data_IF_942591796275
#
_entry.id   IF_942591796275
#
_cell.length_a   1.000
_cell.length_b   1.000
_cell.length_c   1.000
_cell.angle_alpha   90.00
_cell.angle_beta   90.00
_cell.angle_gamma   90.00
#
_symmetry.space_group_name_H-M   'P 1'
#
loop_
_entity.id
_entity.type
_entity.pdbx_description
1 polymer ?
#
# COMPACT_ATOMS: atom_id res chain seq x y z
N UNK A 1 -9.61 18.08 -2.94
CA UNK A 1 -10.02 16.70 -4.16
C UNK A 1 -9.46 15.67 -2.71
N UNK A 2 -10.79 15.03 -1.91
CA UNK A 2 -10.72 13.81 -0.86
C UNK A 2 -9.81 12.33 -1.45
N UNK A 3 -8.76 12.55 -0.89
CA UNK A 3 -7.81 11.65 -1.20
C UNK A 3 -8.23 10.13 -1.65
N UNK A 4 -9.46 10.14 -1.73
CA UNK A 4 -10.16 8.60 -2.57
C UNK A 4 -10.39 8.25 -3.88
N UNK A 5 -9.68 8.45 -4.34
CA UNK A 5 -9.30 8.06 -5.79
C UNK A 5 -7.61 8.19 -6.25
N UNK A 6 -7.30 6.81 -6.60
CA UNK A 6 -6.29 6.98 -7.00
C UNK A 6 -5.61 7.24 -8.37
N UNK A 7 -4.37 8.35 -8.22
CA UNK A 7 -4.11 8.92 -9.41
C UNK A 7 -3.15 8.60 -10.40
N UNK A 8 -2.17 8.19 -9.78
CA UNK A 8 -1.37 7.32 -10.46
C UNK A 8 -0.87 5.99 -10.75
N UNK A 9 -2.12 5.18 -10.22
CA UNK A 9 -2.06 3.87 -10.59
C UNK A 9 -3.65 3.42 -11.14
N UNK A 10 -4.19 4.42 -11.57
CA UNK A 10 -5.52 3.87 -11.79
C UNK A 10 -6.15 2.85 -12.51
N UNK A 11 -7.27 2.61 -13.25
CA UNK A 11 -7.65 1.76 -14.03
C UNK A 11 -7.11 1.71 -15.45
N UNK A 12 -6.64 2.99 -16.10
CA UNK A 12 -5.82 2.99 -17.17
C UNK A 12 -4.69 2.39 -17.02
N UNK A 13 -3.71 2.33 -15.85
CA UNK A 13 -2.83 2.02 -15.64
C UNK A 13 -2.61 0.23 -15.52
N UNK A 14 -4.10 -0.11 -14.84
CA UNK A 14 -3.69 -1.24 -14.51
C UNK A 14 -4.30 -2.52 -16.13
N UNK A 15 -5.28 -1.64 -17.07
CA UNK A 15 -5.35 -2.19 -17.96
C UNK A 15 -4.73 -2.32 -18.86
N UNK A 16 -3.32 -1.67 -18.78
CA UNK A 16 -2.32 -0.97 -20.06
C UNK A 16 -2.96 -0.36 -20.98
N UNK A 17 -3.80 0.66 -20.85
CA UNK A 17 -4.41 1.88 -21.68
C UNK A 17 -3.46 2.89 -22.06
N UNK A 18 -2.13 2.41 -21.28
CA UNK A 18 -1.35 3.56 -21.76
C UNK A 18 -0.14 3.08 -22.45
N UNK A 19 0.42 4.59 -23.00
CA UNK A 19 1.48 4.67 -24.04
C UNK A 19 2.79 4.41 -23.29
N UNK A 20 3.83 3.95 -23.31
CA UNK A 20 5.21 4.04 -22.76
C UNK A 20 5.23 4.87 -22.35
N UNK A 21 4.95 6.52 -23.04
CA UNK A 21 6.02 7.67 -22.56
C UNK A 21 5.40 8.05 -21.14
N UNK A 22 3.46 7.76 -21.19
CA UNK A 22 2.86 8.18 -20.04
C UNK A 22 3.16 7.41 -19.07
N UNK A 23 3.35 5.53 -19.24
CA UNK A 23 3.43 5.03 -17.99
C UNK A 23 4.90 4.87 -17.07
N UNK A 24 5.73 5.59 -17.86
CA UNK A 24 6.96 6.42 -17.21
C UNK A 24 6.65 7.27 -17.03
N UNK A 25 6.07 8.40 -17.44
CA UNK A 25 5.76 9.63 -16.86
C UNK A 25 5.17 9.66 -15.42
N UNK A 26 4.25 8.56 -15.29
CA UNK A 26 3.41 8.04 -14.20
C UNK A 26 3.93 7.97 -12.92
N UNK A 27 5.26 6.63 -13.07
CA UNK A 27 6.24 6.34 -12.46
C UNK A 27 7.08 7.47 -11.65
N UNK A 28 7.37 8.59 -12.49
CA UNK A 28 8.40 9.40 -11.99
C UNK A 28 7.38 10.28 -11.46
N UNK A 29 6.20 11.02 -11.85
CA UNK A 29 5.56 11.70 -10.97
C UNK A 29 5.17 11.60 -9.78
N UNK A 30 4.88 9.70 -9.55
CA UNK A 30 4.14 9.42 -8.34
C UNK A 30 5.71 9.34 -7.54
N UNK A 31 6.41 8.81 -8.26
CA UNK A 31 7.99 8.89 -7.17
C UNK A 31 8.36 10.39 -6.81
N UNK A 32 8.41 11.48 -7.61
CA UNK A 32 8.65 12.75 -7.18
C UNK A 32 7.45 13.18 -6.34
N UNK A 33 6.65 12.68 -6.28
CA UNK A 33 5.15 13.27 -4.93
C UNK A 33 5.36 12.53 -3.69
N UNK A 34 6.10 11.18 -3.94
CA UNK A 34 6.45 10.58 -2.63
C UNK A 34 7.69 11.34 -2.18
N UNK A 35 8.96 12.06 -2.77
CA UNK A 35 9.61 13.22 -2.56
C UNK A 35 9.27 14.12 -1.93
N UNK A 36 8.18 14.67 -2.61
CA UNK A 36 7.64 16.08 -2.05
C UNK A 36 7.14 16.01 -0.62
N UNK A 37 7.07 14.85 0.23
CA UNK A 37 6.49 15.58 1.81
C UNK A 37 7.62 14.01 2.52
N UNK A 38 8.51 13.01 1.89
CA UNK A 38 9.77 12.94 2.65
C UNK A 38 10.35 13.70 4.12
N UNK A 39 10.19 14.84 3.87
CA UNK A 39 10.88 15.76 4.73
C UNK A 39 9.88 15.59 6.09
N UNK A 40 8.42 15.71 6.04
CA UNK A 40 7.63 15.03 7.05
C UNK A 40 7.47 14.08 7.54
N UNK A 41 7.95 12.74 7.45
CA UNK A 41 7.86 11.88 6.91
C UNK A 41 9.07 11.38 8.60
N UNK A 42 8.21 10.66 9.49
CA UNK A 42 9.45 9.88 10.42
C UNK A 42 10.15 8.76 10.06
N UNK A 43 10.86 8.03 10.12
CA UNK A 43 11.25 6.65 9.66
C UNK A 43 10.65 5.53 9.47
N UNK A 44 8.93 4.98 10.62
CA UNK A 44 8.67 4.03 9.94
C UNK A 44 7.44 4.40 8.92
N UNK A 45 6.93 5.65 8.80
CA UNK A 45 6.00 6.10 7.76
C UNK A 45 7.30 5.98 6.40
N UNK A 46 8.37 6.38 6.28
CA UNK A 46 9.12 5.99 5.25
C UNK A 46 9.65 4.97 5.12
N UNK A 47 9.87 4.29 5.30
CA UNK A 47 9.97 2.57 5.25
C UNK A 47 8.84 2.02 4.67
N UNK A 48 7.55 2.61 5.28
CA UNK A 48 6.00 2.35 4.58
C UNK A 48 5.74 2.64 3.23
N UNK A 49 6.09 4.08 2.80
CA UNK A 49 5.87 4.56 1.79
C UNK A 49 7.18 3.78 0.60
N UNK A 50 8.41 3.74 0.47
CA UNK A 50 9.19 3.40 0.26
C UNK A 50 9.01 1.67 -0.16
N UNK A 51 7.77 0.96 0.61
CA UNK A 51 7.62 -0.75 -0.17
C UNK A 51 6.38 -0.55 -1.14
N UNK A 52 6.72 -1.33 -1.97
CA UNK A 52 6.19 -1.60 -3.33
C UNK A 52 5.11 -2.61 -3.03
N UNK A 53 3.99 -2.54 -2.88
CA UNK A 53 2.88 -3.43 -2.34
C UNK A 53 1.75 -3.92 -3.81
N UNK A 54 2.51 -3.35 -5.03
CA UNK A 54 2.36 -4.27 -6.10
C UNK A 54 2.32 -5.94 -5.76
N UNK A 55 1.25 -7.13 -6.43
CA UNK A 55 1.19 -8.34 -6.17
C UNK A 55 1.33 -8.33 -4.37
N UNK A 56 1.15 -7.50 -3.74
CA UNK A 56 1.40 -7.74 -2.24
C UNK A 56 -0.18 -8.65 -1.48
N UNK A 57 -0.28 -9.35 -0.44
CA UNK A 57 -1.31 -9.80 -0.38
C UNK A 57 -2.14 -9.82 0.83
N UNK A 58 -2.97 -8.50 1.10
CA UNK A 58 -3.51 -8.34 2.75
C UNK A 58 -4.31 -9.63 3.13
N UNK A 59 -3.77 -10.14 4.17
CA UNK A 59 -4.09 -11.46 4.92
C UNK A 59 -4.99 -11.17 6.32
N UNK A 60 -4.54 -10.28 6.97
CA UNK A 60 -5.88 -9.85 8.39
C UNK A 60 -5.66 -8.63 8.47
N UNK A 61 -6.72 -8.45 9.18
CA UNK A 61 -7.25 -6.51 10.06
C UNK A 61 -7.28 -7.37 11.16
N UNK A 62 -6.56 -6.80 12.26
CA UNK A 62 -6.95 -6.66 13.86
C UNK A 62 -7.09 -5.37 14.40
N UNK A 63 -8.21 -5.23 14.85
CA UNK A 63 -8.78 -4.19 15.61
C UNK A 63 -8.28 -4.12 16.74
N UNK A 64 -7.69 -3.57 17.68
CA UNK A 64 -6.95 -3.20 18.81
C UNK A 64 -7.37 -1.68 19.63
N UNK A 65 -7.39 -2.04 20.58
CA UNK A 65 -7.33 -0.14 21.70
C UNK A 65 -6.08 0.73 20.72
N UNK A 66 -5.26 -0.09 21.13
CA UNK A 66 -3.99 0.62 20.65
C UNK A 66 -3.60 0.99 19.29
N UNK A 67 -4.70 0.48 18.17
CA UNK A 67 -4.49 0.98 16.37
C UNK A 67 -5.02 -0.66 16.05
N UNK A 68 -4.63 -0.70 14.63
CA UNK A 68 -5.51 -1.63 13.77
C UNK A 68 -3.76 -2.22 13.31
N UNK A 69 -3.84 -3.65 13.64
CA UNK A 69 -2.66 -4.13 13.26
C UNK A 69 -3.14 -4.79 11.62
N UNK A 70 -2.30 -4.42 10.05
CA UNK A 70 -2.66 -5.17 9.39
C UNK A 70 -1.70 -5.97 8.96
N UNK A 71 -1.63 -7.24 8.17
CA UNK A 71 -0.66 -8.04 7.81
C UNK A 71 -0.94 -8.25 6.30
N UNK A 72 0.69 -7.70 5.88
CA UNK A 72 0.69 -8.05 4.16
C UNK A 72 1.70 -9.57 4.22
N UNK A 73 1.50 -9.98 2.90
CA UNK A 73 2.44 -10.52 2.26
C UNK A 73 3.12 -9.92 1.02
N UNK A 74 4.57 -9.86 0.75
CA UNK A 74 5.06 -8.68 0.39
C UNK A 74 6.25 -9.65 -0.32
N UNK A 75 7.03 -9.57 -1.45
CA UNK A 75 8.34 -9.96 -1.89
C UNK A 75 8.14 -10.90 -2.99
N UNK A 76 9.08 -11.14 -3.66
CA UNK A 76 8.84 -12.03 -4.79
C UNK A 76 10.30 -13.06 -4.71
N UNK A 77 9.99 -13.98 -6.33
CA UNK A 77 11.29 -14.85 -6.50
C UNK A 77 12.51 -14.97 -6.24
N UNK A 78 12.48 -12.86 -6.30
CA UNK A 78 14.11 -12.94 -6.43
C UNK A 78 14.79 -12.34 -5.16
N UNK A 79 13.70 -11.77 -4.40
CA UNK A 79 13.92 -10.84 -3.04
C UNK A 79 13.60 -12.24 -2.16
N UNK A 80 12.47 -12.97 -2.65
CA UNK A 80 11.60 -13.96 -1.26
C UNK A 80 10.75 -13.22 -0.76
N UNK A 81 9.80 -13.77 -0.17
CA UNK A 81 9.16 -13.39 0.78
C UNK A 81 8.90 -13.10 2.21
N UNK A 82 7.68 -12.45 2.46
CA UNK A 82 7.92 -11.84 4.05
C UNK A 82 6.63 -11.46 4.05
N UNK A 83 6.65 -11.60 5.84
CA UNK A 83 4.92 -11.37 6.12
C UNK A 83 5.02 -9.91 7.07
N UNK A 84 4.83 -8.67 6.21
CA UNK A 84 5.11 -7.12 6.30
C UNK A 84 3.82 -7.36 7.59
N UNK A 85 3.80 -7.18 8.53
CA UNK A 85 3.15 -6.37 10.31
C UNK A 85 3.30 -5.14 10.69
N UNK A 86 2.26 -4.30 10.53
CA UNK A 86 2.34 -2.67 10.75
C UNK A 86 1.05 -2.65 11.31
N UNK A 87 1.51 -1.96 12.33
CA UNK A 87 0.49 -1.02 13.24
C UNK A 87 0.19 0.31 12.89
N UNK A 88 -1.31 0.71 12.66
CA UNK A 88 -1.41 1.92 12.65
C UNK A 88 -2.17 2.84 13.04
N UNK A 89 -1.82 3.84 13.66
CA UNK A 89 -2.72 4.84 14.80
C UNK A 89 -3.95 5.61 13.85
N UNK A 90 -5.12 6.32 14.51
CA UNK A 90 -6.33 6.65 14.07
C UNK A 90 -6.66 6.19 12.73
N UNK A 91 -6.81 4.58 12.77
CA UNK A 91 -7.25 3.98 11.53
C UNK A 91 -8.37 4.00 10.60
N UNK A 92 -9.06 4.22 9.73
CA UNK A 92 -10.14 4.52 9.25
C UNK A 92 -10.30 3.58 7.89
N UNK A 93 -11.25 2.49 7.59
CA UNK A 93 -11.24 1.51 6.63
C UNK A 93 -12.55 1.44 6.14
N UNK A 94 -12.91 1.36 4.84
CA UNK A 94 -14.25 0.94 4.48
C UNK A 94 -14.62 0.00 3.77
N UNK A 95 -13.69 -0.69 3.73
CA UNK A 95 -14.16 -1.91 2.95
C UNK A 95 -12.94 -3.38 3.79
N UNK A 96 -13.28 -4.26 4.29
CA UNK A 96 -12.18 -4.91 4.70
C UNK A 96 -11.36 -6.12 3.72
N UNK A 97 -12.00 -6.48 2.95
CA UNK A 97 -11.19 -7.41 1.64
C UNK A 97 -9.98 -8.04 1.55
N UNK A 98 -9.86 -8.90 1.76
CA UNK A 98 -8.65 -9.81 1.76
C UNK A 98 -7.85 -9.96 0.28
N UNK A 99 -6.88 -10.40 0.06
CA UNK A 99 -6.20 -10.91 -1.15
C UNK A 99 -5.49 -9.83 -1.67
N UNK A 100 -5.02 -10.52 -3.40
CA UNK A 100 -4.32 -9.69 -3.67
C UNK A 100 -4.22 -8.11 -4.63
N UNK A 101 -3.25 -7.20 -3.55
CA UNK A 101 -3.40 -5.96 -4.54
C UNK A 101 -2.40 -5.89 -5.75
N UNK A 102 -3.28 -5.58 -6.96
CA UNK A 102 -2.85 -5.35 -8.24
C UNK A 102 -2.11 -4.03 -8.71
N UNK A 103 -2.80 -3.20 -7.24
CA UNK A 103 -1.92 -1.83 -7.67
C UNK A 103 -2.30 -0.80 -6.63
N UNK A 104 -1.18 -0.18 -5.81
CA UNK A 104 -1.33 1.30 -4.95
C UNK A 104 -0.68 2.06 -4.92
N UNK A 105 -1.11 2.99 -4.26
CA UNK A 105 -0.78 4.47 -4.20
C UNK A 105 -0.71 5.04 -2.63
N UNK A 106 0.06 5.52 -2.02
CA UNK A 106 0.33 6.30 -1.21
C UNK A 106 -0.09 7.98 -0.91
N UNK A 107 -1.00 8.63 -0.85
CA UNK A 107 -1.02 9.82 -0.79
C UNK A 107 -0.82 10.33 0.93
N UNK A 108 0.04 11.64 0.99
CA UNK A 108 -0.28 12.21 2.15
C UNK A 108 -0.83 13.82 2.49
N UNK A 109 -1.87 14.29 3.42
CA UNK A 109 -2.40 15.35 2.69
C UNK A 109 -3.39 15.74 4.58
N UNK A 110 -3.10 17.05 4.67
CA UNK A 110 -4.12 16.90 6.10
C UNK A 110 -3.09 16.74 7.12
N UNK A 111 -1.70 16.01 7.03
CA UNK A 111 -1.32 15.42 8.28
C UNK A 111 -1.52 13.94 8.39
N UNK A 112 -2.28 13.26 7.30
CA UNK A 112 -2.96 12.11 7.29
C UNK A 112 -1.99 11.06 6.15
N UNK A 113 -2.29 9.97 6.49
CA UNK A 113 -2.01 8.57 5.01
C UNK A 113 -3.44 8.40 4.65
N UNK A 114 -3.15 8.17 2.87
CA UNK A 114 -4.37 7.66 2.42
C UNK A 114 -3.65 6.60 1.35
N UNK A 115 -3.91 5.23 1.75
CA UNK A 115 -3.47 3.88 1.16
C UNK A 115 -4.52 3.84 0.57
N UNK A 116 -4.51 4.02 -0.63
CA UNK A 116 -5.33 3.69 -1.87
C UNK A 116 -5.29 2.27 -2.81
N UNK A 117 -5.52 0.92 -3.06
CA UNK A 117 -5.62 0.11 -3.62
C UNK A 117 -6.49 -0.49 -4.56
N UNK A 118 -5.98 -1.30 -5.58
CA UNK A 118 -7.02 -2.12 -6.33
C UNK A 118 -6.67 -3.96 -6.19
N UNK A 119 -7.90 -4.63 -6.40
CA UNK A 119 -7.69 -6.02 -6.04
C UNK A 119 -8.47 -6.45 -7.95
N UNK A 120 -8.44 -7.99 -7.72
CA UNK A 120 -9.17 -8.48 -8.65
C UNK A 120 -9.98 -8.32 -9.61
N UNK A 121 -10.85 -7.46 -8.25
CA UNK A 121 -12.29 -7.11 -8.85
C UNK A 121 -12.40 -5.62 -9.25
N UNK A 122 -11.06 -4.68 -9.45
CA UNK A 122 -11.17 -3.76 -9.69
C UNK A 122 -11.52 -2.52 -9.40
N UNK A 123 -12.31 -2.63 -7.64
CA UNK A 123 -12.81 -1.74 -6.96
C UNK A 123 -11.76 -1.28 -6.48
N UNK A 124 -11.40 0.23 -6.43
CA UNK A 124 -10.76 0.66 -5.49
C UNK A 124 -11.39 0.93 -4.25
N UNK A 125 -10.37 0.79 -3.34
CA UNK A 125 -10.04 0.53 -1.79
C UNK A 125 -9.57 1.68 -1.05
N UNK A 126 -9.54 2.12 0.03
CA UNK A 126 -8.68 2.85 0.50
C UNK A 126 -8.79 2.63 2.07
N UNK A 127 -7.60 2.82 3.28
CA UNK A 127 -7.81 3.38 4.50
C UNK A 127 -7.15 4.30 4.74
N UNK A 128 -7.51 4.78 5.92
CA UNK A 128 -6.05 5.85 6.19
C UNK A 128 -5.94 5.58 7.57
N UNK A 129 -4.98 6.45 8.30
CA UNK A 129 -4.07 6.58 9.29
C UNK A 129 -3.26 7.28 9.52
N UNK A 130 -3.24 7.93 10.63
CA UNK A 130 -2.24 9.22 10.93
C UNK A 130 -0.85 8.78 11.90
N UNK A 131 -0.67 7.75 11.86
CA UNK A 131 1.42 7.43 12.14
C UNK A 131 0.93 5.71 12.05
N UNK A 132 2.40 5.22 11.77
CA UNK A 132 2.58 3.87 12.21
C UNK A 132 3.41 3.37 13.47
N UNK A 133 2.79 3.23 14.47
CA UNK A 133 3.39 2.52 15.51
C UNK A 133 4.10 1.78 15.87
N UNK A 134 3.92 0.76 14.24
CA UNK A 134 5.61 -0.07 14.65
C UNK A 134 5.38 -1.22 13.22
N UNK A 135 6.57 -1.49 12.51
CA UNK A 135 7.07 -2.62 11.59
C UNK A 135 7.47 -3.56 12.13
N UNK A 136 7.41 -5.15 11.71
CA UNK A 136 7.64 -5.88 11.41
C UNK A 136 7.97 -6.91 10.26
N UNK A 137 9.02 -7.30 9.67
CA UNK A 137 9.32 -8.13 8.89
C UNK A 137 9.67 -9.56 9.53
N UNK A 138 8.68 -10.62 8.89
CA UNK A 138 9.26 -12.37 8.82
C UNK A 138 9.07 -12.84 7.39
N UNK A 139 10.29 -13.16 7.70
CA UNK A 139 10.33 -14.31 6.14
C UNK A 139 9.25 -15.32 5.96
N UNK A 140 8.75 -15.54 5.30
CA UNK A 140 8.09 -16.68 5.12
C UNK A 140 8.15 -17.91 3.77
N UNK A 141 7.86 -18.84 3.70
CA UNK A 141 7.76 -19.54 2.62
C UNK A 141 6.66 -19.30 1.16
N UNK A 142 7.76 -19.43 0.07
CA UNK A 142 6.54 -19.31 -1.51
C UNK A 142 5.72 -19.81 -1.01
N UNK A 143 5.29 -21.27 -0.63
CA UNK A 143 4.30 -22.20 -0.17
C UNK A 143 3.56 -21.28 0.63
N UNK A 144 3.75 -20.56 1.69
CA UNK A 144 2.49 -19.68 2.66
C UNK A 144 1.92 -18.45 1.55
N UNK A 145 2.37 -17.80 0.95
CA UNK A 145 2.44 -17.31 0.12
C UNK A 145 1.66 -17.33 -0.84
N UNK A 146 1.64 -18.24 -2.08
CA UNK A 146 0.54 -19.05 -2.48
C UNK A 146 -0.50 -19.37 -2.25
N UNK A 147 -0.68 -19.95 -0.65
CA UNK A 147 -1.76 -20.91 0.01
C UNK A 147 -2.46 -19.63 0.13
N UNK A 148 -2.98 -18.14 0.51
CA UNK A 148 -3.49 -17.34 0.73
C UNK A 148 -4.68 -16.94 -0.45
#
# INVERSE_FOLDING_TARGET
>A
MPWRKMRFFDKSWINGDLDDDEFEKRKEDYGSYIRSFYGELKTLERIFVDINFSDAKIVSFAFMKSGTRIKFYIGDLQNGYFELSVLFKNFHIDDRALGEIIASEVAFAENKFYFSYMMGDLNERHFAFDEIGGIKFKKISSKMYSSC
#
